data_IF_814949361739
#
_entry.id   IF_814949361739
#
_cell.length_a   1.000
_cell.length_b   1.000
_cell.length_c   1.000
_cell.angle_alpha   90.00
_cell.angle_beta   90.00
_cell.angle_gamma   90.00
#
_symmetry.space_group_name_H-M   'P 1'
#
loop_
_entity.id
_entity.type
_entity.pdbx_description
1 polymer ?
#
# COMPACT_ATOMS: atom_id res chain seq x y z
N UNK A 1 -11.17 1.52 64.64
CA UNK A 1 -11.93 0.85 63.63
C UNK A 1 -11.44 1.79 62.16
N UNK A 2 -10.33 1.27 61.26
CA UNK A 2 -9.89 2.38 60.86
C UNK A 2 -10.06 1.45 59.13
N UNK A 3 -11.09 2.21 58.13
CA UNK A 3 -11.84 1.64 57.12
C UNK A 3 -10.42 1.61 56.52
N UNK A 4 -10.10 0.49 55.59
CA UNK A 4 -9.51 0.46 54.45
C UNK A 4 -10.12 0.42 52.86
N UNK A 5 -10.13 1.68 52.39
CA UNK A 5 -10.57 1.64 51.54
C UNK A 5 -9.84 1.35 50.47
N UNK A 6 -9.97 -0.04 49.48
CA UNK A 6 -9.34 -0.70 48.37
C UNK A 6 -9.86 -0.55 47.20
N UNK A 7 -8.89 0.56 46.63
CA UNK A 7 -8.91 1.39 45.17
C UNK A 7 -8.92 -0.12 44.44
N UNK A 8 -9.64 -0.53 43.91
CA UNK A 8 -9.30 -1.42 42.54
C UNK A 8 -9.08 -0.37 41.03
N UNK A 9 -7.78 -0.40 40.78
CA UNK A 9 -7.65 0.64 39.66
C UNK A 9 -7.83 -0.68 38.45
N UNK A 10 -8.37 -0.64 38.03
CA UNK A 10 -9.21 -0.86 36.31
C UNK A 10 -8.35 -0.69 35.92
N UNK A 11 -7.10 -1.00 35.39
CA UNK A 11 -6.47 -0.98 34.24
C UNK A 11 -6.98 -1.19 32.91
N UNK A 12 -7.60 -0.55 32.40
CA UNK A 12 -8.43 -0.67 31.17
C UNK A 12 -7.20 -1.17 30.22
N UNK A 13 -6.89 -1.95 29.40
CA UNK A 13 -5.88 -2.67 28.68
C UNK A 13 -5.92 -2.04 27.42
N UNK A 14 -5.81 -0.98 27.01
CA UNK A 14 -5.98 -0.94 25.66
C UNK A 14 -5.54 -1.82 24.57
N UNK A 15 -6.69 -2.05 24.34
CA UNK A 15 -6.16 -3.59 23.08
C UNK A 15 -5.55 -3.05 21.69
N UNK A 16 -4.21 -3.10 21.77
CA UNK A 16 -3.27 -2.78 20.72
C UNK A 16 -4.03 -3.42 19.51
N UNK A 17 -3.37 -2.36 18.11
CA UNK A 17 -3.87 -2.59 17.10
C UNK A 17 -3.57 -4.11 16.66
N UNK A 18 -4.29 -4.60 15.72
CA UNK A 18 -4.38 -5.99 15.21
C UNK A 18 -4.09 -6.25 13.64
N UNK A 19 -2.81 -6.89 13.55
CA UNK A 19 -2.48 -7.44 12.11
C UNK A 19 -3.52 -8.34 11.67
N UNK A 20 -4.00 -8.00 10.21
CA UNK A 20 -4.58 -8.97 9.67
C UNK A 20 -3.79 -8.99 8.40
N UNK A 21 -3.84 -10.79 7.87
CA UNK A 21 -3.06 -11.07 6.78
C UNK A 21 -3.64 -12.64 6.15
N UNK A 22 -4.37 -12.38 5.42
CA UNK A 22 -5.26 -13.36 4.80
C UNK A 22 -5.69 -13.66 3.37
N UNK A 23 -6.10 -14.32 3.07
CA UNK A 23 -6.93 -14.65 1.09
C UNK A 23 -8.22 -14.67 1.51
N UNK A 24 -8.78 -14.13 1.03
CA UNK A 24 -10.13 -13.90 0.62
C UNK A 24 -11.16 -13.97 -0.59
N UNK A 25 -12.21 -14.67 -1.08
CA UNK A 25 -13.10 -13.82 -2.19
C UNK A 25 -13.77 -12.48 -1.65
N UNK A 26 -13.35 -11.36 -2.09
CA UNK A 26 -13.87 -10.02 -2.21
C UNK A 26 -15.54 -9.97 -2.39
N UNK A 27 -16.17 -9.09 -1.98
CA UNK A 27 -17.33 -9.06 -2.01
C UNK A 27 -17.46 -7.76 -2.60
N UNK A 28 -18.20 -6.79 -3.60
CA UNK A 28 -18.54 -5.51 -4.05
C UNK A 28 -19.77 -4.80 -2.91
N UNK A 29 -20.04 -3.99 -2.82
CA UNK A 29 -20.97 -4.03 -2.25
C UNK A 29 -21.47 -2.42 -2.66
N UNK A 30 -23.09 -2.20 -3.47
CA UNK A 30 -23.34 -1.24 -4.46
C UNK A 30 -23.94 -0.06 -3.40
N UNK A 31 -23.15 0.62 -3.00
CA UNK A 31 -23.33 2.06 -2.13
C UNK A 31 -23.56 3.19 -2.93
N UNK A 32 -24.88 4.29 -3.19
CA UNK A 32 -25.34 5.05 -3.83
C UNK A 32 -24.26 6.26 -4.02
N UNK A 33 -23.33 6.26 -2.65
CA UNK A 33 -21.94 7.94 -3.05
C UNK A 33 -20.70 7.32 -3.48
N UNK A 34 -20.63 6.39 -4.25
CA UNK A 34 -19.32 6.00 -4.40
C UNK A 34 -18.82 6.70 -5.98
N UNK A 35 -18.61 7.75 -6.51
CA UNK A 35 -17.71 8.46 -7.09
C UNK A 35 -16.35 8.05 -6.81
N UNK A 36 -15.97 6.16 -7.14
CA UNK A 36 -14.74 5.94 -8.03
C UNK A 36 -14.74 4.41 -7.56
N UNK A 37 -15.47 3.88 -6.87
CA UNK A 37 -15.09 2.13 -6.26
C UNK A 37 -16.20 1.41 -5.29
N UNK A 38 -16.94 2.01 -4.75
CA UNK A 38 -17.92 1.29 -4.22
C UNK A 38 -17.43 1.06 -2.98
N UNK A 39 -18.11 -0.68 -2.29
CA UNK A 39 -17.10 -0.55 -1.41
C UNK A 39 -17.03 -2.49 -1.23
N UNK A 40 -15.77 -2.26 -0.78
CA UNK A 40 -15.14 -3.63 -1.47
C UNK A 40 -14.85 -4.55 0.22
N UNK A 41 -15.64 -5.70 0.24
CA UNK A 41 -15.83 -6.40 1.39
C UNK A 41 -14.78 -7.56 1.47
N UNK A 42 -13.83 -8.00 2.59
CA UNK A 42 -13.61 -9.60 2.56
C UNK A 42 -13.48 -10.38 4.00
N UNK A 43 -14.21 -11.44 4.08
CA UNK A 43 -13.73 -12.56 5.28
C UNK A 43 -13.00 -12.76 5.93
N UNK A 44 -11.91 -12.71 6.52
CA UNK A 44 -11.17 -13.72 7.19
C UNK A 44 -11.74 -14.93 7.29
N UNK A 45 -11.41 -15.96 6.84
CA UNK A 45 -11.75 -17.36 7.39
C UNK A 45 -11.73 -17.75 8.76
N UNK A 46 -10.59 -18.05 9.45
CA UNK A 46 -10.14 -18.30 10.54
C UNK A 46 -11.46 -17.49 11.53
N UNK A 47 -11.67 -16.11 11.46
CA UNK A 47 -12.36 -15.58 12.41
C UNK A 47 -13.90 -15.39 12.00
N UNK A 48 -13.96 -15.67 10.99
CA UNK A 48 -15.53 -15.63 10.05
C UNK A 48 -15.73 -13.50 10.40
N UNK A 49 -14.75 -12.99 10.55
CA UNK A 49 -15.20 -12.11 10.56
C UNK A 49 -14.86 -10.84 9.08
N UNK A 50 -16.22 -9.93 8.58
CA UNK A 50 -15.83 -9.10 7.60
C UNK A 50 -14.67 -7.75 8.02
N UNK A 51 -14.69 -7.79 6.90
CA UNK A 51 -13.58 -6.21 7.19
C UNK A 51 -13.77 -5.26 5.81
N UNK A 52 -13.38 -3.91 5.81
CA UNK A 52 -13.61 -3.22 4.62
C UNK A 52 -12.32 -2.72 4.58
N UNK A 53 -12.37 -2.64 2.93
CA UNK A 53 -11.17 -2.86 2.47
C UNK A 53 -10.85 -1.05 1.37
N UNK A 54 -11.72 -0.28 1.36
CA UNK A 54 -11.94 1.13 0.84
C UNK A 54 -10.98 1.63 0.97
N UNK A 55 -10.11 1.96 1.74
CA UNK A 55 -8.91 2.45 2.42
C UNK A 55 -7.49 2.09 1.56
N UNK A 56 -7.46 0.43 0.62
CA UNK A 56 -6.32 -0.06 0.02
C UNK A 56 -6.50 0.54 -1.40
N UNK A 57 -4.87 0.92 -1.81
CA UNK A 57 -5.01 1.62 -2.93
C UNK A 57 -5.47 1.11 -4.40
N UNK A 58 -5.09 -0.47 -4.05
CA UNK A 58 -5.45 -1.66 -5.37
C UNK A 58 -6.79 -1.66 -4.44
N UNK A 59 -7.82 -1.63 -5.45
CA UNK A 59 -8.43 -2.48 -5.40
C UNK A 59 -9.32 -3.61 -5.91
N UNK A 60 -9.87 -4.75 -4.98
CA UNK A 60 -9.90 -5.93 -5.49
C UNK A 60 -10.61 -6.26 -6.69
N UNK A 61 -10.43 -6.99 -7.68
CA UNK A 61 -11.50 -7.22 -8.70
C UNK A 61 -12.69 -8.38 -8.50
N UNK A 62 -13.89 -8.29 -8.96
CA UNK A 62 -14.71 -9.33 -8.75
C UNK A 62 -14.30 -10.41 -9.87
N UNK A 63 -14.85 -11.73 -8.73
CA UNK A 63 -14.44 -13.26 -9.42
C UNK A 63 -12.89 -13.18 -9.41
N UNK A 64 -12.39 -12.67 -8.42
CA UNK A 64 -10.79 -13.20 -8.22
C UNK A 64 -10.41 -13.15 -6.83
N UNK A 65 -9.55 -14.01 -5.90
CA UNK A 65 -9.07 -14.02 -4.49
C UNK A 65 -8.16 -12.78 -4.36
N UNK A 66 -7.98 -12.51 -2.88
CA UNK A 66 -7.54 -11.15 -3.06
C UNK A 66 -6.45 -11.40 -1.72
N UNK A 67 -5.00 -11.28 -1.51
CA UNK A 67 -4.57 -10.91 -0.86
C UNK A 67 -4.57 -9.65 0.03
N UNK A 68 -5.17 -9.82 1.71
CA UNK A 68 -5.20 -8.45 2.17
C UNK A 68 -4.26 -8.47 3.21
N UNK A 69 -3.85 -7.49 3.40
CA UNK A 69 -2.62 -7.27 4.48
C UNK A 69 -3.14 -5.88 5.08
N UNK A 70 -3.61 -5.97 6.42
CA UNK A 70 -3.88 -4.66 6.70
C UNK A 70 -3.65 -4.37 8.19
N UNK A 71 -4.10 -3.50 8.98
CA UNK A 71 -3.93 -3.11 10.44
C UNK A 71 -6.09 -3.16 10.95
N UNK A 72 -6.43 -3.78 11.54
CA UNK A 72 -7.52 -3.66 12.48
C UNK A 72 -7.17 -2.65 13.61
N UNK A 73 -7.62 -1.79 13.71
CA UNK A 73 -7.49 -0.54 14.80
C UNK A 73 -7.83 -1.28 16.06
N UNK A 74 -7.52 -0.31 17.25
CA UNK A 74 -8.34 -0.62 18.79
C UNK A 74 -9.70 -0.45 18.38
N UNK A 75 -10.38 -1.36 19.39
CA UNK A 75 -12.05 -1.15 19.73
C UNK A 75 -12.29 0.06 19.48
N UNK A 76 -11.74 1.24 20.46
CA UNK A 76 -12.24 2.23 20.23
C UNK A 76 -11.95 3.00 19.17
N UNK A 77 -11.34 2.91 18.36
CA UNK A 77 -10.75 3.55 17.37
C UNK A 77 -11.44 2.81 15.79
N UNK A 78 -11.97 1.85 15.93
CA UNK A 78 -12.70 1.60 14.89
C UNK A 78 -14.03 2.27 14.55
N UNK A 79 -13.62 2.57 13.43
CA UNK A 79 -14.64 3.01 12.01
C UNK A 79 -15.03 2.13 11.58
N UNK A 80 -16.79 1.93 12.02
CA UNK A 80 -18.03 0.70 11.42
C UNK A 80 -19.10 1.05 10.76
N UNK A 81 -19.44 2.47 10.56
CA UNK A 81 -20.38 2.83 9.40
C UNK A 81 -20.45 2.50 8.11
N UNK A 82 -19.50 2.47 8.10
CA UNK A 82 -18.79 2.57 6.13
C UNK A 82 -18.99 1.47 5.62
N UNK A 83 -19.72 1.11 4.52
CA UNK A 83 -19.77 -0.11 3.72
C UNK A 83 -20.13 -1.66 4.65
N UNK A 84 -20.53 -1.20 5.96
CA UNK A 84 -21.36 -2.20 6.93
C UNK A 84 -20.28 -3.27 7.91
N UNK A 85 -18.96 -2.74 7.32
CA UNK A 85 -17.64 -3.72 7.80
C UNK A 85 -16.74 -2.75 8.74
N UNK A 86 -15.99 -3.20 9.45
CA UNK A 86 -14.94 -3.28 10.38
C UNK A 86 -13.65 -2.18 8.99
N UNK A 87 -13.62 -1.40 9.21
CA UNK A 87 -12.38 -0.82 8.29
C UNK A 87 -10.89 -1.15 8.83
N UNK A 88 -9.89 -1.61 7.83
CA UNK A 88 -8.82 -2.14 8.07
C UNK A 88 -8.00 -0.53 7.39
N UNK A 89 -7.08 -0.05 8.66
CA UNK A 89 -6.28 0.99 8.20
C UNK A 89 -5.36 0.85 9.07
N UNK A 90 -3.57 0.89 8.27
CA UNK A 90 -3.84 0.75 6.75
C UNK A 90 -3.68 -0.36 6.46
N UNK A 91 -4.03 -0.98 4.72
CA UNK A 91 -4.10 -1.78 4.29
C UNK A 91 -3.95 -1.88 3.08
N UNK A 92 -3.78 -3.25 2.40
CA UNK A 92 -3.11 -3.43 1.33
C UNK A 92 -4.08 -4.55 0.79
N UNK A 93 -4.16 -4.44 -0.92
CA UNK A 93 -4.64 -5.72 -1.26
C UNK A 93 -3.88 -5.67 -2.57
N UNK A 94 -3.75 -6.93 -2.72
CA UNK A 94 -3.26 -7.92 -4.17
C UNK A 94 -4.06 -8.66 -4.09
N UNK A 95 -4.27 -8.28 -5.79
CA UNK A 95 -5.46 -9.92 -6.46
C UNK A 95 -4.58 -10.91 -6.77
N UNK A 96 -5.34 -11.89 -6.42
CA UNK A 96 -4.88 -13.16 -7.13
C UNK A 96 -5.60 -13.80 -8.58
N UNK A 97 -4.43 -14.95 -8.79
CA UNK A 97 -4.85 -15.22 -10.26
C UNK A 97 -5.80 -16.53 -10.11
N UNK A 98 -6.10 -17.11 -8.71
CA UNK A 98 -7.42 -17.97 -8.59
C UNK A 98 -8.89 -16.86 -8.22
N UNK A 99 -9.86 -18.20 -9.31
CA UNK A 99 -10.98 -17.49 -9.40
C UNK A 99 -11.73 -17.31 -7.73
N UNK A 100 -12.78 -17.30 -8.13
CA UNK A 100 -13.76 -16.25 -6.64
C UNK A 100 -15.24 -16.15 -7.33
N UNK A 101 -16.22 -16.86 -6.79
CA UNK A 101 -17.59 -15.99 -6.73
C UNK A 101 -17.56 -14.91 -7.11
N UNK A 102 -18.15 -14.25 -8.14
CA UNK A 102 -18.44 -12.93 -8.26
C UNK A 102 -19.79 -12.89 -7.51
N UNK A 103 -19.90 -11.81 -6.35
CA UNK A 103 -20.91 -11.13 -5.32
C UNK A 103 -20.76 -10.15 -5.68
N UNK A 104 -21.85 -9.28 -5.41
CA UNK A 104 -22.59 -7.92 -5.71
C UNK A 104 -23.76 -7.97 -4.61
N UNK A 105 -23.30 -7.19 -3.83
CA UNK A 105 -24.55 -6.94 -2.43
C UNK A 105 -25.36 -5.34 -2.94
N UNK A 106 -26.21 -5.02 -2.26
CA UNK A 106 -27.45 -3.75 -2.64
C UNK A 106 -26.29 -2.95 -1.57
N UNK A 107 -26.75 -1.90 -1.54
CA UNK A 107 -26.25 -0.45 -0.77
C UNK A 107 -26.52 -1.19 1.01
N UNK A 108 -27.57 -1.79 1.49
CA UNK A 108 -28.20 -1.98 2.46
C UNK A 108 -28.35 -0.77 3.30
N UNK A 109 -28.52 0.24 2.79
CA UNK A 109 -28.32 1.84 3.38
C UNK A 109 -26.55 2.48 4.31
N UNK A 110 -26.07 0.85 3.76
CA UNK A 110 -24.79 1.55 4.12
C UNK A 110 -24.12 2.90 3.21
N UNK A 111 -23.11 3.72 3.79
CA UNK A 111 -22.80 4.86 3.13
C UNK A 111 -21.22 4.10 2.33
N UNK A 112 -21.06 4.76 2.02
CA UNK A 112 -19.82 4.85 0.96
C UNK A 112 -19.03 5.44 1.87
N UNK A 113 -17.45 5.54 1.90
CA UNK A 113 -16.40 6.32 2.72
C UNK A 113 -16.17 7.64 0.80
N UNK A 114 -16.42 8.54 1.48
CA UNK A 114 -15.56 9.62 0.05
C UNK A 114 -14.28 9.44 0.26
N UNK A 115 -13.65 9.48 -1.01
CA UNK A 115 -12.37 9.80 -1.15
C UNK A 115 -11.74 11.15 -0.91
N UNK A 116 -11.08 11.75 -0.05
CA UNK A 116 -10.39 12.36 0.41
C UNK A 116 -8.42 12.96 -0.34
N UNK A 117 -8.62 13.46 -0.75
CA UNK A 117 -7.75 14.28 -1.43
C UNK A 117 -6.55 13.98 -0.39
N UNK A 118 -5.36 13.57 -0.91
CA UNK A 118 -4.20 13.52 0.24
C UNK A 118 -3.76 14.86 0.21
N UNK A 119 -3.26 15.41 1.26
CA UNK A 119 -2.35 16.73 1.05
C UNK A 119 -1.26 16.93 0.38
N UNK A 120 -0.69 15.77 -0.10
CA UNK A 120 0.52 15.79 -0.95
C UNK A 120 -0.09 15.54 -2.63
N UNK A 121 -1.29 16.62 -2.91
CA UNK A 121 -1.52 16.78 -4.44
C UNK A 121 -0.21 16.76 -5.51
N UNK A 122 -0.26 16.28 -6.58
CA UNK A 122 0.45 16.70 -7.89
C UNK A 122 0.34 18.38 -8.04
N UNK A 123 0.96 18.68 -8.16
CA UNK A 123 0.57 20.34 -8.90
C UNK A 123 1.05 20.20 -10.53
N UNK A 124 -0.68 20.37 -10.90
CA UNK A 124 -0.57 20.34 -12.14
C UNK A 124 0.58 20.43 -13.49
N UNK A 125 0.67 19.41 -14.43
CA UNK A 125 2.31 19.27 -14.89
C UNK A 125 1.79 21.19 -15.97
N UNK A 126 0.74 21.50 -16.36
CA UNK A 126 0.98 22.99 -16.66
C UNK A 126 1.46 24.03 -15.43
N UNK A 127 0.75 23.76 -14.56
CA UNK A 127 1.51 24.91 -13.42
C UNK A 127 3.01 24.69 -12.57
N UNK A 128 3.56 25.84 -12.94
CA UNK A 128 5.18 26.02 -12.20
C UNK A 128 5.02 25.05 -10.73
N UNK A 129 6.22 24.22 -11.18
CA UNK A 129 6.32 22.74 -9.91
C UNK A 129 7.24 23.58 -9.04
N UNK A 130 6.57 23.55 -7.54
CA UNK A 130 7.74 24.17 -6.70
C UNK A 130 9.04 23.38 -6.86
N UNK A 131 10.45 24.31 -6.36
CA UNK A 131 11.30 23.54 -7.07
C UNK A 131 12.32 22.95 -5.13
N UNK A 132 12.53 22.13 -5.06
CA UNK A 132 13.49 21.87 -3.86
C UNK A 132 14.57 23.33 -4.26
N UNK A 133 14.29 23.99 -2.57
CA UNK A 133 15.29 24.54 -2.39
C UNK A 133 16.97 24.09 -2.18
N UNK A 134 18.05 24.59 -3.27
CA UNK A 134 18.80 24.29 -2.69
C UNK A 134 19.20 23.99 -0.70
N UNK A 135 20.71 23.40 -0.18
CA UNK A 135 20.95 22.63 -1.02
C UNK A 135 20.04 21.22 -1.45
N UNK A 136 20.71 20.76 -2.87
CA UNK A 136 20.50 19.07 -3.02
C UNK A 136 21.27 18.32 -2.33
N UNK A 137 20.71 17.32 -2.19
CA UNK A 137 20.89 15.85 -1.47
C UNK A 137 20.71 14.87 -2.12
N UNK A 138 21.32 13.57 -1.83
CA UNK A 138 21.45 12.40 -2.14
C UNK A 138 19.67 12.01 -1.49
N UNK A 139 18.84 11.69 -2.25
CA UNK A 139 17.97 10.76 -1.99
C UNK A 139 17.54 9.38 -2.16
N UNK A 140 16.80 8.81 -1.61
CA UNK A 140 16.18 7.54 -1.54
C UNK A 140 14.72 7.53 -1.69
N UNK A 141 14.22 7.77 -2.81
CA UNK A 141 12.34 7.15 -2.61
C UNK A 141 11.68 5.42 -2.95
N UNK A 142 10.73 5.40 -2.31
CA UNK A 142 10.57 4.36 -2.49
C UNK A 142 9.15 4.10 -3.35
N UNK A 143 8.77 2.95 -4.34
CA UNK A 143 7.95 2.84 -4.50
C UNK A 143 7.22 1.48 -4.40
N UNK A 144 5.86 1.56 -4.18
CA UNK A 144 5.73 -0.09 -3.44
C UNK A 144 4.87 -0.33 -4.64
N UNK A 145 4.44 -1.77 -4.62
CA UNK A 145 4.02 -2.63 -6.05
C UNK A 145 2.99 -3.75 -5.03
N UNK A 146 1.78 -4.63 -5.59
CA UNK A 146 1.06 -5.50 -5.31
C UNK A 146 1.89 -6.69 -5.67
N UNK A 147 1.49 -7.97 -4.96
CA UNK A 147 1.91 -8.76 -5.34
C UNK A 147 2.14 -9.90 -6.69
N UNK A 148 3.32 -10.38 -7.25
CA UNK A 148 3.35 -10.40 -8.93
C UNK A 148 2.98 -9.61 -9.48
N UNK A 149 3.07 -8.37 -9.09
CA UNK A 149 2.73 -7.08 -10.35
C UNK A 149 3.88 -6.39 -10.00
N UNK A 150 4.00 -5.23 -11.80
CA UNK A 150 5.11 -4.20 -11.98
C UNK A 150 3.93 -3.08 -12.43
N UNK A 151 3.29 -3.45 -12.23
CA UNK A 151 2.60 -1.87 -12.69
C UNK A 151 2.25 -1.34 -11.55
N UNK A 152 2.77 0.30 -12.14
CA UNK A 152 2.76 1.42 -11.20
C UNK A 152 1.34 1.83 -10.63
N UNK A 153 1.01 1.70 -9.58
CA UNK A 153 0.38 2.20 -8.32
C UNK A 153 -0.01 3.38 -8.51
N UNK A 154 -1.16 3.65 -8.98
CA UNK A 154 -2.31 4.95 -9.44
C UNK A 154 -2.11 5.39 -8.39
N UNK A 155 -2.00 6.68 -8.51
CA UNK A 155 -2.32 8.30 -7.60
C UNK A 155 -0.56 7.74 -6.32
N UNK A 156 -0.28 7.07 -6.67
CA UNK A 156 0.98 6.37 -5.10
C UNK A 156 2.24 6.53 -6.00
N UNK A 157 1.94 6.30 -7.26
CA UNK A 157 3.82 5.84 -8.32
C UNK A 157 4.18 7.57 -8.39
N UNK A 158 3.47 8.68 -8.73
CA UNK A 158 3.69 9.55 -9.34
C UNK A 158 4.39 10.47 -9.04
N UNK A 159 4.09 11.17 -7.77
CA UNK A 159 5.02 12.13 -6.32
C UNK A 159 6.57 11.08 -6.22
N UNK A 160 6.54 10.40 -5.95
CA UNK A 160 7.66 9.82 -6.02
C UNK A 160 8.83 9.64 -7.18
N UNK A 161 7.88 9.55 -8.51
CA UNK A 161 8.96 9.65 -9.64
C UNK A 161 9.08 10.31 -10.31
N UNK A 162 7.99 11.81 -9.90
CA UNK A 162 8.21 13.19 -10.00
C UNK A 162 9.69 14.07 -9.34
N UNK A 163 9.47 13.52 -8.06
CA UNK A 163 10.24 14.03 -6.86
C UNK A 163 11.71 13.44 -7.46
N UNK A 164 11.98 12.25 -7.69
CA UNK A 164 13.56 11.59 -8.51
C UNK A 164 13.45 12.59 -9.91
N UNK A 165 12.45 12.45 -10.82
CA UNK A 165 13.21 13.06 -12.10
C UNK A 165 13.53 14.49 -12.04
N UNK A 166 12.70 15.24 -11.12
CA UNK A 166 13.00 16.53 -10.78
C UNK A 166 14.37 16.74 -10.02
N UNK A 167 14.44 15.92 -9.15
CA UNK A 167 16.17 16.14 -8.52
C UNK A 167 17.04 15.64 -9.18
N UNK A 168 17.11 14.60 -9.60
CA UNK A 168 17.89 14.49 -11.29
C UNK A 168 18.01 15.12 -11.68
N UNK A 169 17.46 16.35 -12.74
CA UNK A 169 17.72 17.50 -13.39
C UNK A 169 17.93 18.48 -12.61
N UNK A 170 17.75 18.93 -11.41
CA UNK A 170 17.83 20.18 -11.03
C UNK A 170 19.01 20.14 -10.29
N UNK A 171 19.40 19.10 -9.43
CA UNK A 171 20.31 18.72 -8.78
C UNK A 171 21.68 18.27 -9.22
N UNK A 172 21.59 17.73 -10.76
CA UNK A 172 22.74 17.78 -11.17
C UNK A 172 23.29 16.21 -10.64
N UNK A 173 22.44 15.36 -10.58
CA UNK A 173 22.20 13.94 -10.38
C UNK A 173 24.02 12.84 -11.24
N UNK A 174 24.54 12.82 -10.69
CA UNK A 174 25.73 11.81 -11.02
C UNK A 174 25.08 10.26 -11.40
N UNK A 175 24.34 9.76 -10.76
CA UNK A 175 24.01 8.64 -11.20
C UNK A 175 21.99 8.41 -11.06
N UNK A 176 21.69 7.86 -11.08
CA UNK A 176 20.27 7.33 -10.69
C UNK A 176 20.23 5.94 -10.40
N UNK A 177 19.91 5.17 -9.26
CA UNK A 177 20.28 3.93 -9.38
C UNK A 177 18.69 3.57 -9.02
N UNK A 178 18.38 2.14 -9.53
CA UNK A 178 16.60 1.93 -9.67
C UNK A 178 16.61 0.17 -9.26
N UNK A 179 16.87 -0.31 -7.76
CA UNK A 179 16.56 -0.87 -7.03
C UNK A 179 14.98 -1.37 -6.91
N UNK A 180 14.89 -3.01 -7.67
CA UNK A 180 13.50 -3.39 -7.79
C UNK A 180 13.58 -4.71 -6.62
N UNK A 181 12.95 -5.22 -6.24
CA UNK A 181 12.55 -5.87 -4.80
C UNK A 181 11.41 -6.98 -4.69
N UNK A 182 12.01 -8.63 -4.65
CA UNK A 182 10.51 -9.12 -4.71
C UNK A 182 10.72 -9.82 -3.39
N UNK A 183 9.59 -10.09 -2.42
CA UNK A 183 9.13 -11.09 -1.57
C UNK A 183 9.47 -12.75 -1.70
N UNK A 184 10.89 -12.65 -2.17
CA UNK A 184 10.86 -14.29 -2.53
C UNK A 184 10.62 -15.48 -1.44
N UNK A 185 10.62 -15.22 -0.44
CA UNK A 185 10.94 -16.32 0.97
C UNK A 185 9.51 -16.08 0.95
N UNK A 186 9.08 -17.78 0.83
CA UNK A 186 7.86 -18.23 1.11
C UNK A 186 7.45 -17.91 2.41
N UNK A 187 5.99 -17.70 2.75
CA UNK A 187 4.72 -17.32 3.44
C UNK A 187 3.93 -17.91 3.62
N UNK A 188 3.74 -18.42 4.75
CA UNK A 188 2.35 -19.02 4.74
C UNK A 188 0.95 -17.97 5.14
N UNK A 189 0.08 -17.66 4.67
CA UNK A 189 -1.32 -16.85 4.53
C UNK A 189 -2.56 -17.99 4.65
N UNK A 190 -2.98 -17.80 5.48
CA UNK A 190 -4.34 -19.08 5.67
C UNK A 190 -3.89 -20.56 4.96
N UNK A 191 -4.58 -20.92 3.96
CA UNK A 191 -3.62 -22.41 4.03
C UNK A 191 -2.91 -22.46 2.83
N UNK A 192 -2.36 -20.87 2.47
CA UNK A 192 -1.71 -20.98 0.80
C UNK A 192 -0.29 -20.38 1.18
N UNK A 193 0.88 -20.82 0.10
CA UNK A 193 1.98 -20.46 0.43
C UNK A 193 2.15 -18.81 -0.24
N UNK A 194 2.82 -17.91 0.06
CA UNK A 194 2.78 -16.99 -0.96
C UNK A 194 4.33 -16.40 -1.24
N UNK A 195 4.50 -16.40 -2.06
CA UNK A 195 6.09 -16.26 -2.60
C UNK A 195 5.77 -15.29 -3.86
N UNK A 196 6.86 -14.40 -4.52
CA UNK A 196 7.32 -13.85 -5.36
C UNK A 196 8.24 -14.61 -6.57
N UNK A 197 8.27 -14.61 -7.20
CA UNK A 197 9.23 -14.67 -8.53
C UNK A 197 10.19 -13.70 -8.79
N UNK A 198 11.50 -13.94 -8.68
CA UNK A 198 12.80 -13.01 -8.58
C UNK A 198 12.62 -12.08 -9.73
N UNK A 199 12.01 -12.50 -11.12
CA UNK A 199 12.02 -11.89 -12.40
C UNK A 199 10.79 -10.62 -11.90
N UNK A 200 9.53 -10.47 -11.00
CA UNK A 200 8.94 -9.12 -11.04
C UNK A 200 9.78 -8.21 -10.27
N UNK A 201 11.08 -8.93 -9.32
CA UNK A 201 11.74 -7.35 -8.97
C UNK A 201 12.07 -6.83 -10.02
N UNK A 202 13.05 -7.26 -11.38
CA UNK A 202 13.66 -6.91 -12.13
C UNK A 202 12.43 -6.15 -13.17
N UNK A 203 11.24 -6.72 -13.03
CA UNK A 203 10.14 -5.94 -13.58
C UNK A 203 10.06 -4.52 -13.25
N UNK A 204 9.99 -4.56 -11.98
CA UNK A 204 9.43 -3.10 -11.45
C UNK A 204 10.27 -2.38 -11.78
N UNK A 205 12.29 -2.44 -11.40
CA UNK A 205 13.18 -1.66 -12.11
C UNK A 205 13.28 -1.05 -12.94
N UNK A 206 12.69 -2.13 -14.20
CA UNK A 206 12.66 -1.83 -15.56
C UNK A 206 11.40 -0.52 -15.98
N UNK A 207 10.25 -1.45 -15.22
CA UNK A 207 9.24 -0.03 -15.10
C UNK A 207 9.69 0.93 -14.46
N UNK A 208 9.82 1.10 -13.40
CA UNK A 208 10.68 2.47 -13.33
C UNK A 208 11.69 3.37 -13.58
N UNK A 209 12.36 2.53 -14.15
CA UNK A 209 13.47 3.06 -15.01
C UNK A 209 13.15 3.78 -16.34
N UNK A 210 12.11 3.38 -17.19
CA UNK A 210 10.95 3.56 -18.40
C UNK A 210 10.27 5.11 -17.88
N UNK A 211 9.50 4.49 -17.00
CA UNK A 211 9.13 6.09 -16.12
C UNK A 211 9.62 7.10 -16.24
N UNK A 212 10.81 6.96 -15.39
CA UNK A 212 12.05 7.98 -15.25
C UNK A 212 12.50 8.57 -16.56
N UNK A 213 12.69 7.46 -17.06
CA UNK A 213 13.27 7.91 -18.89
C UNK A 213 12.41 9.21 -18.98
N UNK A 214 10.92 8.63 -19.33
CA UNK A 214 9.73 9.26 -19.65
C UNK A 214 9.50 10.67 -19.12
N UNK A 215 9.86 10.94 -18.20
CA UNK A 215 9.54 11.89 -16.84
C UNK A 215 11.50 12.79 -17.34
N UNK A 216 12.33 12.47 -18.52
CA UNK A 216 12.94 13.27 -18.68
C UNK A 216 14.87 12.65 -18.11
N UNK A 217 14.73 12.01 -17.19
CA UNK A 217 15.57 11.45 -16.60
C UNK A 217 16.85 11.23 -17.73
N UNK A 218 18.04 11.56 -17.78
CA UNK A 218 18.68 11.25 -18.66
C UNK A 218 19.25 9.51 -18.89
N UNK A 219 19.22 8.42 -20.24
CA UNK A 219 19.54 7.35 -20.26
C UNK A 219 20.88 6.64 -19.35
N UNK A 220 21.75 7.73 -19.73
CA UNK A 220 23.20 7.33 -19.50
C UNK A 220 23.43 7.63 -17.72
N UNK A 221 22.63 8.22 -17.09
CA UNK A 221 22.26 8.33 -15.83
C UNK A 221 22.30 7.05 -15.04
N UNK A 222 21.08 6.44 -15.77
CA UNK A 222 20.18 5.02 -14.98
C UNK A 222 20.83 4.30 -14.72
N UNK A 223 20.97 3.52 -13.69
CA UNK A 223 21.19 2.03 -13.43
C UNK A 223 20.29 1.11 -12.99
N UNK A 224 20.52 -0.01 -14.04
CA UNK A 224 18.96 -0.77 -12.88
C UNK A 224 19.66 -2.28 -12.33
N UNK A 225 18.97 -2.31 -11.53
CA UNK A 225 19.61 -3.61 -10.67
C UNK A 225 18.18 -3.95 -9.83
N UNK A 226 18.14 -5.37 -9.35
CA UNK A 226 17.39 -6.03 -8.95
C UNK A 226 17.83 -7.21 -7.65
N UNK A 227 17.06 -6.95 -6.48
CA UNK A 227 17.03 -8.61 -5.38
C UNK A 227 15.59 -9.04 -4.45
N UNK A 228 16.03 -10.35 -4.51
CA UNK A 228 14.95 -10.97 -3.75
C UNK A 228 15.02 -10.75 -2.18
N UNK A 229 14.00 -11.05 -1.28
CA UNK A 229 13.64 -11.02 0.05
C UNK A 229 14.47 -9.90 0.69
N UNK A 230 14.36 -8.92 0.27
CA UNK A 230 14.77 -7.23 0.78
C UNK A 230 13.81 -7.42 2.03
N UNK A 231 15.01 -6.68 3.61
CA UNK A 231 14.27 -6.55 4.84
C UNK A 231 12.58 -5.74 4.76
N UNK A 232 11.50 -5.76 5.27
CA UNK A 232 10.83 -4.69 5.42
C UNK A 232 11.46 -3.17 5.34
N UNK A 233 10.56 -2.20 4.72
CA UNK A 233 11.11 -0.93 4.85
C UNK A 233 11.20 -0.40 5.72
N UNK A 234 12.21 0.95 6.31
CA UNK A 234 12.00 1.01 7.82
C UNK A 234 10.76 2.12 8.12
N UNK A 235 10.19 2.62 7.24
CA UNK A 235 8.96 3.19 8.06
C UNK A 235 7.68 2.40 7.75
N UNK A 236 7.94 1.01 7.03
CA UNK A 236 6.40 0.38 7.35
C UNK A 236 5.91 -0.18 8.59
N UNK A 237 4.45 0.10 8.79
CA UNK A 237 3.71 -0.37 10.08
C UNK A 237 3.67 -1.95 9.99
N UNK A 238 3.81 -2.56 11.30
CA UNK A 238 3.87 -3.64 11.54
C UNK A 238 2.96 -4.45 10.69
N UNK A 239 1.50 -4.38 10.48
CA UNK A 239 0.34 -4.82 9.40
C UNK A 239 0.99 -5.15 8.00
N UNK A 240 1.99 -3.61 7.69
CA UNK A 240 2.13 -3.92 6.04
C UNK A 240 3.92 -4.42 5.82
N UNK A 241 4.70 -4.94 7.14
CA UNK A 241 6.04 -5.25 6.83
C UNK A 241 6.54 -6.19 5.94
N UNK A 242 5.60 -7.30 5.16
CA UNK A 242 5.78 -7.95 4.63
C UNK A 242 5.10 -7.64 2.93
N UNK A 243 4.05 -6.65 2.88
CA UNK A 243 3.72 -5.69 1.84
C UNK A 243 4.66 -4.99 1.21
N UNK A 244 5.51 -4.54 2.09
CA UNK A 244 6.60 -3.46 2.12
C UNK A 244 7.88 -3.74 1.71
N UNK A 245 7.96 -5.37 1.24
CA UNK A 245 9.37 -6.04 0.34
C UNK A 245 9.11 -5.65 -0.63
N UNK A 246 7.34 -5.41 -1.18
CA UNK A 246 7.31 -5.55 -2.86
C UNK A 246 7.43 -4.12 -3.03
N UNK A 247 8.58 -4.13 -4.00
CA UNK A 247 8.99 -2.27 -3.86
C UNK A 247 10.15 -2.36 -4.96
N UNK A 248 10.34 -1.21 -5.51
CA UNK A 248 11.26 -0.22 -6.18
C UNK A 248 11.84 0.71 -5.19
N UNK A 249 12.79 0.78 -4.95
CA UNK A 249 13.69 2.46 -4.89
C UNK A 249 14.59 2.82 -5.55
N UNK A 250 14.40 4.39 -5.55
CA UNK A 250 15.20 5.15 -7.16
C UNK A 250 16.01 5.65 -5.85
N UNK A 251 17.46 5.60 -5.95
CA UNK A 251 18.55 6.40 -5.69
C UNK A 251 19.18 7.50 -5.74
N UNK A 252 18.80 8.99 -6.35
CA UNK A 252 19.36 9.88 -6.98
C UNK A 252 20.47 10.28 -6.14
N UNK A 253 21.63 9.98 -7.08
CA UNK A 253 22.69 10.69 -6.13
C UNK A 253 23.53 11.72 -6.74
N UNK A 254 23.33 12.74 -5.59
CA UNK A 254 23.69 14.34 -6.29
C UNK A 254 25.10 14.50 -5.99
N UNK A 255 26.20 15.24 -6.08
CA UNK A 255 27.73 15.10 -5.85
C UNK A 255 27.66 15.64 -4.60
#
# INVERSE_FOLDING_TARGET
MRAAAIALALLAAQAAAETKRFVSCPVYRDTVQGRKSGCWLATELESGQQFDLQQAHTKPQLGHEVLVEGELPPQGQRESNFCGAVLLKPVRVSVLSTPCPAVVLPAEGYPGKLFQLPGSVLTPNHLPQPMPAPPYRTQRLTLQFDLNDDYLLYQHAEVPLQQAARLARLGGAERVVVTGYAATVPTRVSAREIREDISVAGARARMVAEALKRLGVAPALLKVQWHGDPPPDEGAPPALREASKRRATVEVVIP
#
